data_IF_206812717791
#
_entry.id   IF_206812717791
#
_cell.length_a   1.000
_cell.length_b   1.000
_cell.length_c   1.000
_cell.angle_alpha   90.00
_cell.angle_beta   90.00
_cell.angle_gamma   90.00
#
_symmetry.space_group_name_H-M   'P 1'
#
loop_
_entity.id
_entity.type
_entity.pdbx_description
1 polymer ?
#
# COMPACT_ATOMS: atom_id res chain seq x y z
N UNK A 1 18.76 -14.66 -1.30
CA UNK A 1 17.69 -15.93 -1.63
C UNK A 1 16.66 -15.49 -1.73
N UNK A 2 15.82 -15.17 -1.89
CA UNK A 2 13.71 -14.53 -1.61
C UNK A 2 13.44 -15.93 -0.58
N UNK A 3 12.88 -15.48 0.21
CA UNK A 3 12.36 -16.58 0.84
C UNK A 3 10.90 -17.21 -0.09
N UNK A 4 11.23 -17.88 -0.34
CA UNK A 4 10.29 -18.94 -1.45
C UNK A 4 8.86 -19.22 -0.60
N UNK A 5 9.25 -19.65 0.94
CA UNK A 5 7.90 -20.38 1.33
C UNK A 5 7.15 -19.13 1.99
N UNK A 6 7.86 -17.61 2.58
CA UNK A 6 7.07 -16.92 2.99
C UNK A 6 6.23 -16.08 1.41
N UNK A 7 6.73 -16.11 0.38
CA UNK A 7 6.10 -16.02 -0.62
C UNK A 7 5.18 -16.17 -1.07
N UNK A 8 5.00 -17.82 -0.98
CA UNK A 8 4.16 -18.97 -1.66
C UNK A 8 2.97 -18.58 -0.11
N UNK A 9 3.17 -18.62 0.66
CA UNK A 9 2.47 -18.07 1.48
C UNK A 9 1.47 -16.81 1.32
N UNK A 10 2.33 -16.30 1.34
CA UNK A 10 1.58 -14.37 1.30
C UNK A 10 1.01 -14.53 -0.20
N UNK A 11 1.12 -15.31 -1.48
CA UNK A 11 0.18 -15.62 -2.70
C UNK A 11 -1.10 -16.23 -2.36
N UNK A 12 -0.91 -17.57 -1.76
CA UNK A 12 -2.16 -18.16 -0.79
C UNK A 12 -3.11 -17.61 0.14
N UNK A 13 -2.72 -16.49 0.82
CA UNK A 13 -3.31 -15.63 1.83
C UNK A 13 -4.24 -14.74 0.56
N UNK A 14 -3.13 -13.98 -0.34
CA UNK A 14 -3.82 -13.15 -1.42
C UNK A 14 -5.10 -13.43 -1.96
N UNK A 15 -4.41 -14.60 -2.60
CA UNK A 15 -5.66 -15.65 -3.30
C UNK A 15 -6.77 -16.02 -2.34
N UNK A 16 -6.81 -16.86 -1.55
CA UNK A 16 -7.93 -16.77 -0.66
C UNK A 16 -8.79 -15.82 0.11
N UNK A 17 -8.45 -14.87 0.17
CA UNK A 17 -9.28 -13.13 1.40
C UNK A 17 -9.63 -12.70 -0.16
N UNK A 18 -8.76 -12.35 -0.78
CA UNK A 18 -9.49 -11.69 -2.42
C UNK A 18 -10.92 -12.61 -2.82
N UNK A 19 -10.86 -14.13 -3.00
CA UNK A 19 -12.15 -14.64 -2.70
C UNK A 19 -13.02 -14.61 -2.05
N UNK A 20 -12.69 -14.41 -1.09
CA UNK A 20 -13.90 -14.81 0.41
C UNK A 20 -14.40 -13.22 0.96
N UNK A 21 -13.50 -12.37 1.01
CA UNK A 21 -13.68 -11.21 1.35
C UNK A 21 -14.53 -10.21 0.36
N UNK A 22 -15.59 -10.08 0.80
CA UNK A 22 -16.03 -8.20 0.15
C UNK A 22 -15.28 -7.53 0.25
N UNK A 23 -15.41 -6.42 -0.94
CA UNK A 23 -14.96 -5.43 -0.92
C UNK A 23 -15.28 -4.56 0.35
N UNK A 24 -16.59 -4.05 0.91
CA UNK A 24 -16.86 -3.77 1.79
C UNK A 24 -15.57 -4.07 3.08
N UNK A 25 -15.55 -5.35 3.58
CA UNK A 25 -14.84 -5.46 4.48
C UNK A 25 -13.50 -5.48 3.98
N UNK A 26 -13.01 -5.96 2.56
CA UNK A 26 -11.59 -5.48 2.53
C UNK A 26 -11.25 -3.69 2.68
N UNK A 27 -12.13 -3.19 2.23
CA UNK A 27 -12.14 -1.52 2.88
C UNK A 27 -11.60 -1.40 3.92
N UNK A 28 -13.29 -1.49 4.68
CA UNK A 28 -12.76 -1.58 6.47
C UNK A 28 -11.41 -1.78 6.79
N UNK A 29 -10.63 -2.83 6.85
CA UNK A 29 -9.55 -3.47 7.01
C UNK A 29 -8.18 -2.71 5.92
N UNK A 30 -8.60 -2.13 5.26
CA UNK A 30 -7.62 -1.08 4.09
C UNK A 30 -7.63 0.15 5.47
N UNK A 31 -8.71 0.82 5.54
CA UNK A 31 -8.87 2.03 6.60
C UNK A 31 -8.32 1.63 8.08
N UNK A 32 -8.45 0.65 8.88
CA UNK A 32 -7.84 0.11 9.97
C UNK A 32 -6.52 0.47 10.03
N UNK A 33 -5.92 -0.17 9.09
CA UNK A 33 -4.38 -0.17 8.80
C UNK A 33 -3.82 1.16 8.69
N UNK A 34 -4.62 2.24 7.76
CA UNK A 34 -3.62 3.26 7.53
C UNK A 34 -4.02 4.09 8.60
N UNK A 35 -4.91 3.75 9.85
CA UNK A 35 -5.12 4.83 10.70
C UNK A 35 -3.97 4.03 11.79
N UNK A 36 -3.57 3.01 11.76
CA UNK A 36 -2.87 2.87 12.49
C UNK A 36 -1.46 3.24 12.21
N UNK A 37 -0.94 3.13 10.64
CA UNK A 37 0.34 3.95 10.06
C UNK A 37 0.06 5.76 10.30
N UNK A 38 -1.37 6.36 10.18
CA UNK A 38 -1.12 7.61 10.64
C UNK A 38 -1.22 8.10 12.06
N UNK A 39 -1.37 6.69 12.75
CA UNK A 39 -1.02 7.15 14.16
C UNK A 39 0.20 7.05 14.74
N UNK A 40 1.15 5.74 13.92
CA UNK A 40 2.77 6.04 14.27
C UNK A 40 3.40 7.16 13.50
N UNK A 41 2.76 7.75 12.67
CA UNK A 41 3.57 9.64 12.18
C UNK A 41 2.87 10.36 12.71
N UNK A 42 2.18 10.16 14.01
CA UNK A 42 1.28 11.32 14.41
C UNK A 42 2.02 12.15 15.46
N UNK A 43 2.31 13.27 15.34
CA UNK A 43 2.96 13.99 16.44
C UNK A 43 4.80 14.07 16.36
N UNK A 44 5.22 13.27 15.03
CA UNK A 44 6.49 13.62 14.72
C UNK A 44 6.65 14.70 13.73
N UNK A 45 7.45 15.69 14.52
CA UNK A 45 7.86 16.77 13.66
C UNK A 45 8.85 16.52 12.64
N UNK A 46 8.98 17.74 11.97
CA UNK A 46 9.34 17.57 10.53
C UNK A 46 11.62 17.63 10.16
N UNK A 47 11.95 17.78 11.15
CA UNK A 47 13.26 17.74 11.76
C UNK A 47 13.66 16.52 11.73
N UNK A 48 12.80 15.32 13.03
CA UNK A 48 13.05 14.13 12.97
C UNK A 48 12.28 13.50 11.97
N UNK A 49 11.43 13.48 11.10
CA UNK A 49 11.00 12.80 10.12
C UNK A 49 12.05 12.76 8.87
N UNK A 50 12.55 13.35 8.71
CA UNK A 50 13.95 13.40 7.54
C UNK A 50 14.82 13.02 8.51
N UNK A 51 15.21 12.78 9.70
CA UNK A 51 16.47 11.77 10.05
C UNK A 51 16.50 10.25 9.41
N UNK A 52 17.10 9.72 8.37
CA UNK A 52 17.48 8.33 9.14
C UNK A 52 17.86 7.59 10.41
N UNK A 53 17.66 6.49 10.32
CA UNK A 53 18.17 6.40 11.29
C UNK A 53 19.55 5.38 11.22
N UNK A 54 19.92 5.01 10.47
CA UNK A 54 21.18 4.73 10.00
C UNK A 54 21.78 5.34 8.79
N UNK A 55 22.87 5.45 7.89
CA UNK A 55 22.87 5.62 6.74
C UNK A 55 22.65 4.58 5.45
N UNK A 56 22.25 4.78 4.86
CA UNK A 56 21.25 3.99 3.68
C UNK A 56 19.88 3.28 4.09
N UNK A 57 19.67 3.90 5.03
CA UNK A 57 18.00 3.15 5.50
C UNK A 57 16.86 4.58 5.67
N UNK A 58 16.02 4.29 5.64
CA UNK A 58 14.69 5.13 5.29
C UNK A 58 14.32 5.96 6.53
N UNK A 59 14.28 7.35 6.41
CA UNK A 59 13.40 8.10 7.43
C UNK A 59 12.10 7.83 7.34
N UNK A 60 11.33 8.42 8.13
CA UNK A 60 9.66 8.50 7.84
C UNK A 60 9.32 9.21 7.11
N UNK A 61 9.75 10.73 6.38
CA UNK A 61 9.43 11.24 5.28
C UNK A 61 9.52 10.19 4.36
N UNK A 62 10.73 9.45 3.70
CA UNK A 62 10.88 8.55 2.89
C UNK A 62 9.80 7.48 3.00
N UNK A 63 9.36 6.88 4.40
CA UNK A 63 8.73 5.51 4.21
C UNK A 63 7.20 6.29 4.04
N UNK A 64 6.69 7.57 4.67
CA UNK A 64 5.30 8.70 3.95
C UNK A 64 5.34 8.49 2.38
N UNK A 65 6.66 9.11 1.49
CA UNK A 65 6.33 9.11 0.26
C UNK A 65 6.34 7.63 -0.27
N UNK A 66 6.89 6.72 0.14
CA UNK A 66 6.95 5.85 -0.39
C UNK A 66 5.62 4.95 -0.86
N UNK A 67 5.12 4.94 0.59
CA UNK A 67 3.55 4.25 0.52
C UNK A 67 2.86 5.19 -0.28
N UNK A 68 2.82 6.55 -0.13
CA UNK A 68 1.87 7.60 -1.13
C UNK A 68 2.12 6.77 -2.85
N UNK A 69 3.43 6.98 -2.91
CA UNK A 69 3.58 6.73 -4.65
C UNK A 69 2.90 4.72 -4.80
N UNK A 70 3.13 4.34 -4.21
CA UNK A 70 2.53 2.87 -3.96
C UNK A 70 1.19 2.78 -4.27
N UNK A 71 -0.01 3.48 -3.18
CA UNK A 71 -1.44 3.92 -3.60
C UNK A 71 -1.50 4.45 -4.86
N UNK A 72 -0.47 5.45 -5.70
CA UNK A 72 -0.78 5.99 -6.42
C UNK A 72 -0.70 5.51 -7.71
N UNK A 73 0.12 4.27 -8.22
CA UNK A 73 0.55 3.49 -8.85
C UNK A 73 -0.29 2.04 -8.63
N UNK A 74 -0.64 1.77 -7.83
CA UNK A 74 -1.71 0.87 -7.49
C UNK A 74 -3.62 1.48 -8.08
N UNK A 75 -3.55 2.12 -8.08
CA UNK A 75 -5.14 2.74 -7.76
C UNK A 75 -5.41 2.70 -9.30
N UNK A 76 -4.75 2.96 -10.32
CA UNK A 76 -5.08 2.14 -11.66
C UNK A 76 -5.37 1.56 -11.98
N UNK A 77 -4.32 0.46 -11.66
CA UNK A 77 -4.11 -1.25 -11.93
C UNK A 77 -5.87 -1.76 -11.16
N UNK A 78 -6.13 -1.11 -10.58
CA UNK A 78 -7.56 -1.91 -9.07
C UNK A 78 -8.78 -1.37 -10.54
N UNK A 79 -8.49 0.10 -11.01
CA UNK A 79 -9.18 0.71 -11.57
C UNK A 79 -9.37 -0.11 -13.61
N UNK A 80 -8.26 -0.52 -13.62
CA UNK A 80 -8.30 -0.94 -14.69
C UNK A 80 -9.06 -2.21 -14.89
N UNK A 81 -8.89 -3.16 -14.04
CA UNK A 81 -9.10 -4.40 -13.66
C UNK A 81 -10.50 -4.87 -13.15
N UNK A 82 -11.34 -3.88 -12.36
CA UNK A 82 -12.48 -3.75 -11.64
C UNK A 82 -13.02 -3.42 -13.66
N UNK A 83 -12.52 -2.45 -14.27
CA UNK A 83 -13.01 -2.11 -15.90
C UNK A 83 -13.65 -2.82 -16.80
N UNK A 84 -12.92 -4.55 -16.11
CA UNK A 84 -13.18 -5.59 -17.15
C UNK A 84 -11.52 -5.66 -17.98
N UNK A 85 -10.74 -4.46 -18.04
CA UNK A 85 -9.88 -4.66 -18.84
C UNK A 85 -8.28 -5.16 -18.03
N UNK A 86 -7.24 -5.58 -19.05
CA UNK A 86 -5.79 -6.08 -18.27
C UNK A 86 -5.02 -4.80 -18.52
N UNK A 87 -4.02 -4.34 -17.61
CA UNK A 87 -2.94 -3.25 -17.59
C UNK A 87 -1.86 -3.61 -18.79
N UNK A 88 -1.63 -2.62 -19.18
CA UNK A 88 -0.96 -2.82 -20.10
C UNK A 88 0.52 -2.53 -19.57
N UNK A 89 1.03 -2.37 -18.24
CA UNK A 89 2.57 -2.61 -17.58
C UNK A 89 1.96 -2.83 -15.91
N UNK A 90 2.95 -4.24 -15.90
CA UNK A 90 2.78 -4.34 -14.25
C UNK A 90 3.35 -3.74 -13.18
N UNK A 91 2.57 -3.55 -12.10
CA UNK A 91 3.14 -3.13 -11.05
C UNK A 91 4.43 -2.86 -10.89
N UNK A 92 5.27 -1.90 -10.65
CA UNK A 92 6.63 -1.22 -9.67
C UNK A 92 6.67 -1.68 -8.23
N UNK A 93 7.09 -2.57 -8.02
CA UNK A 93 6.76 -3.30 -6.80
C UNK A 93 7.86 -2.59 -5.94
N UNK A 94 9.29 -1.70 -6.99
CA UNK A 94 9.96 -1.12 -5.91
C UNK A 94 9.76 0.55 -6.19
N UNK A 95 9.57 1.37 -5.56
CA UNK A 95 9.51 2.83 -5.61
C UNK A 95 10.54 3.68 -4.66
N UNK A 96 11.86 3.92 -5.34
CA UNK A 96 12.78 4.51 -4.27
C UNK A 96 11.75 6.24 -4.38
N UNK A 97 11.66 6.66 -2.86
CA UNK A 97 10.96 8.06 -2.63
C UNK A 97 11.33 9.29 -3.30
N UNK A 98 10.71 9.73 -4.18
CA UNK A 98 10.75 10.64 -5.24
C UNK A 98 10.80 12.23 -4.35
N UNK A 99 9.94 12.17 -3.34
CA UNK A 99 9.60 13.55 -3.03
C UNK A 99 9.80 13.77 -1.48
N UNK A 100 10.17 13.01 -1.07
CA UNK A 100 10.61 12.91 0.60
C UNK A 100 11.36 14.08 0.92
N UNK A 101 11.91 14.90 0.50
CA UNK A 101 12.39 16.56 0.77
C UNK A 101 11.35 17.50 1.30
N UNK A 102 9.99 16.67 1.03
CA UNK A 102 8.70 17.92 0.93
C UNK A 102 8.59 17.80 2.25
N UNK A 103 8.18 18.77 3.01
CA UNK A 103 7.58 18.49 4.18
C UNK A 103 6.81 17.76 4.59
N UNK A 104 6.57 16.96 5.85
CA UNK A 104 6.32 16.19 6.20
C UNK A 104 4.23 16.25 6.44
N UNK A 105 3.96 17.81 6.57
CA UNK A 105 2.67 17.59 6.55
C UNK A 105 2.25 17.68 5.27
N UNK A 106 3.48 18.15 4.15
CA UNK A 106 2.78 17.97 2.88
C UNK A 106 2.77 16.29 2.01
N UNK A 107 3.50 15.65 2.81
CA UNK A 107 3.60 14.64 2.22
C UNK A 107 2.61 13.85 2.84
N UNK A 108 2.06 13.62 4.29
CA UNK A 108 0.66 13.35 4.78
C UNK A 108 -0.38 13.95 4.11
N UNK A 109 -0.59 14.93 3.27
CA UNK A 109 -1.75 15.60 2.80
C UNK A 109 -1.59 14.82 1.86
N UNK A 110 -0.62 14.37 0.82
CA UNK A 110 -0.72 13.49 -0.42
C UNK A 110 -1.47 12.08 -0.22
N UNK A 111 -0.66 11.70 1.45
CA UNK A 111 -0.92 10.24 1.22
C UNK A 111 -2.74 10.09 2.11
N UNK A 112 -3.55 11.41 2.40
CA UNK A 112 -4.06 11.08 2.91
C UNK A 112 -5.40 11.16 1.70
N UNK A 113 -5.08 12.18 0.69
CA UNK A 113 -5.87 12.13 -0.68
C UNK A 113 -5.64 10.91 -1.31
N UNK A 114 -4.49 9.92 -1.43
CA UNK A 114 -4.19 9.01 -2.06
C UNK A 114 -5.15 7.87 -1.55
N UNK A 115 -5.40 7.67 -0.08
CA UNK A 115 -6.07 6.76 0.46
C UNK A 115 -7.68 7.15 0.20
N UNK A 116 -8.35 8.37 0.75
CA UNK A 116 -9.40 8.59 -0.10
C UNK A 116 -10.04 8.30 -1.01
N UNK A 117 -9.41 8.50 -2.10
CA UNK A 117 -9.51 8.02 -3.42
C UNK A 117 -9.44 6.35 -3.51
N UNK A 118 -8.40 5.83 -2.87
CA UNK A 118 -8.68 4.15 -3.08
C UNK A 118 -9.58 3.54 -2.31
N UNK A 119 -10.41 4.26 -0.89
CA UNK A 119 -11.17 4.10 -0.44
C UNK A 119 -12.81 4.52 -1.07
N UNK A 120 -12.96 5.16 -1.67
CA UNK A 120 -14.06 5.92 -2.37
C UNK A 120 -14.09 4.54 -3.81
N UNK A 121 -12.97 4.61 -4.00
CA UNK A 121 -12.71 3.50 -5.65
C UNK A 121 -13.19 2.03 -4.95
N UNK A 122 -13.21 1.39 -3.88
CA UNK A 122 -13.42 0.16 -3.03
C UNK A 122 -14.97 0.64 -2.38
N UNK A 123 -15.26 1.50 -2.06
CA UNK A 123 -17.09 1.90 -1.80
C UNK A 123 -17.90 1.64 -3.28
N UNK A 124 -17.17 2.29 -4.53
CA UNK A 124 -18.25 2.00 -5.63
C UNK A 124 -18.17 0.58 -6.38
N UNK A 125 -17.80 -0.63 -5.53
CA UNK A 125 -17.53 -1.68 -6.28
C UNK A 125 -18.24 -3.01 -5.44
N UNK A 126 -19.45 -1.83 -4.92
CA UNK A 126 -20.76 -3.25 -4.23
C UNK A 126 -20.83 -4.06 -5.32
N UNK A 127 -20.62 -4.10 -6.49
CA UNK A 127 -21.59 -5.31 -7.33
C UNK A 127 -20.05 -6.74 -7.44
N UNK A 128 -19.05 -5.93 -6.95
CA UNK A 128 -17.76 -6.73 -7.46
C UNK A 128 -17.37 -7.31 -8.74
N UNK A 129 -17.26 -6.18 -10.07
CA UNK A 129 -17.46 -6.51 -10.89
C UNK A 129 -15.89 -7.11 -11.97
N UNK A 130 -15.63 -8.19 -12.50
CA UNK A 130 -14.28 -8.56 -13.08
C UNK A 130 -13.69 -9.07 -11.93
N UNK A 131 -13.99 -10.34 -10.88
CA UNK A 131 -13.33 -10.88 -9.79
C UNK A 131 -12.48 -11.88 -10.22
N UNK A 132 -12.52 -12.26 -11.68
CA UNK A 132 -12.10 -13.52 -12.24
C UNK A 132 -10.83 -12.48 -12.85
N UNK A 133 -11.14 -11.41 -13.32
CA UNK A 133 -9.90 -10.70 -14.19
C UNK A 133 -8.79 -11.06 -13.53
N UNK A 134 -7.30 -11.80 -13.69
CA UNK A 134 -6.15 -11.53 -12.69
C UNK A 134 -5.20 -10.88 -13.68
N UNK A 135 -4.38 -10.47 -13.24
CA UNK A 135 -2.76 -9.97 -14.10
C UNK A 135 -1.61 -11.18 -12.95
N UNK A 136 -0.41 -10.95 -14.09
CA UNK A 136 0.36 -12.26 -13.52
C UNK A 136 1.42 -10.86 -12.88
N UNK A 137 2.02 -11.57 -11.38
CA UNK A 137 2.98 -10.48 -10.76
C UNK A 137 4.00 -11.22 -10.40
N UNK A 138 4.94 -11.17 -10.88
CA UNK A 138 6.30 -11.80 -10.08
C UNK A 138 6.60 -11.89 -8.92
N UNK A 139 6.23 -11.36 -8.23
CA UNK A 139 6.07 -11.21 -6.37
C UNK A 139 4.88 -11.89 -5.71
N UNK A 140 3.22 -11.54 -6.30
CA UNK A 140 2.38 -11.87 -5.92
C UNK A 140 1.54 -12.68 -6.21
N UNK A 141 2.26 -13.03 -6.83
CA UNK A 141 1.56 -14.30 -8.20
C UNK A 141 0.24 -14.00 -9.24
N UNK A 142 -0.94 -14.42 -9.02
CA UNK A 142 -2.45 -14.18 -9.84
C UNK A 142 -2.83 -13.00 -8.70
N UNK A 143 -3.12 -11.69 -9.55
CA UNK A 143 -3.91 -10.74 -9.06
C UNK A 143 -5.16 -10.35 -9.49
N UNK A 144 -5.99 -10.06 -8.92
CA UNK A 144 -7.61 -9.40 -9.42
C UNK A 144 -7.26 -7.73 -8.41
N UNK A 145 -8.79 -7.25 -8.59
CA UNK A 145 -8.27 -6.12 -8.10
C UNK A 145 -8.58 -5.87 -6.43
N UNK A 146 -9.04 -7.03 -6.01
CA UNK A 146 -9.10 -7.35 -4.51
C UNK A 146 -7.86 -7.61 -4.11
N UNK A 147 -6.77 -8.33 -4.85
CA UNK A 147 -5.88 -8.39 -4.19
C UNK A 147 -4.94 -7.61 -4.11
N UNK A 148 -4.97 -6.74 -4.87
CA UNK A 148 -4.31 -5.54 -4.91
C UNK A 148 -4.60 -4.36 -3.32
N UNK A 149 -6.08 -4.95 -3.45
CA UNK A 149 -6.82 -3.43 -2.24
C UNK A 149 -5.62 -4.28 -0.48
N UNK A 150 -5.98 -6.04 -0.67
CA UNK A 150 -4.77 -6.35 0.09
C UNK A 150 -3.40 -6.28 0.63
N UNK A 151 -2.56 -5.94 -0.79
CA UNK A 151 -1.19 -5.52 -0.75
C UNK A 151 -1.04 -4.10 -0.09
N UNK A 152 -2.15 -3.38 -0.60
CA UNK A 152 -1.99 -2.29 0.28
C UNK A 152 -2.38 -1.99 1.47
N UNK A 153 -3.21 -3.03 2.08
CA UNK A 153 -3.47 -2.86 3.58
C UNK A 153 -1.75 -3.67 3.81
N UNK A 154 -1.52 -4.87 3.85
CA UNK A 154 0.06 -5.38 4.31
C UNK A 154 1.00 -4.09 4.37
N UNK A 155 0.82 -3.32 3.22
CA UNK A 155 2.05 -2.55 2.87
C UNK A 155 1.88 -1.71 4.01
N UNK A 156 0.59 -1.10 4.16
CA UNK A 156 0.13 0.13 5.43
C UNK A 156 0.90 -0.54 6.90
N UNK A 157 0.56 -1.60 7.19
CA UNK A 157 1.29 -2.28 8.38
C UNK A 157 2.66 -2.91 8.23
N UNK A 158 3.25 -2.93 7.47
CA UNK A 158 4.70 -3.01 7.57
C UNK A 158 5.31 -1.50 7.47
N UNK A 159 4.98 -0.65 7.00
CA UNK A 159 5.38 0.32 7.20
C UNK A 159 5.26 1.34 8.14
N UNK A 160 4.17 1.01 8.83
CA UNK A 160 3.70 1.42 10.20
C UNK A 160 4.77 0.83 11.38
N UNK A 161 4.93 -0.33 11.00
CA UNK A 161 6.46 -1.33 11.77
C UNK A 161 7.30 -0.70 12.20
N UNK A 162 7.79 0.00 10.55
CA UNK A 162 9.10 0.20 9.71
C UNK A 162 9.08 1.93 10.22
N UNK A 163 8.14 2.57 10.60
CA UNK A 163 8.02 3.96 11.05
C UNK A 163 8.64 3.97 12.93
N UNK A 164 7.72 3.05 12.96
CA UNK A 164 7.83 2.85 14.85
C UNK A 164 9.45 2.36 15.28
N UNK A 165 9.87 1.34 14.06
CA UNK A 165 11.66 1.39 14.38
C UNK A 165 12.22 2.40 14.16
N UNK A 166 12.36 2.89 12.97
CA UNK A 166 12.93 4.18 12.58
C UNK A 166 12.69 5.49 13.61
N UNK A 167 11.89 5.28 14.65
CA UNK A 167 11.62 6.66 15.26
C UNK A 167 12.54 6.14 16.53
N UNK A 168 12.18 4.88 17.10
CA UNK A 168 13.17 4.14 18.33
C UNK A 168 14.68 4.20 18.03
N UNK A 169 15.07 5.02 16.79
CA UNK A 169 16.56 4.91 16.47
C UNK A 169 16.73 6.49 16.49
N UNK A 170 15.87 7.49 15.80
CA UNK A 170 16.77 8.91 15.66
C UNK A 170 15.78 9.56 16.99
#
# INVERSE_FOLDING_TARGET
MADTEGQEKLRGYLAAQSAKLPAAEIRQRLDEAAQEFFAAVSGVDDARAHRPPAPGEWSVAEVVDHVTVTLEDVLPLMRTLAGGALPTQAMVVSHAPANAALPLATLLERLRRGQAAVADFLAAQGAEPHTDLRVADGYFGQINWKGYALILRLHYRDHAQQVARTLAAV
#
